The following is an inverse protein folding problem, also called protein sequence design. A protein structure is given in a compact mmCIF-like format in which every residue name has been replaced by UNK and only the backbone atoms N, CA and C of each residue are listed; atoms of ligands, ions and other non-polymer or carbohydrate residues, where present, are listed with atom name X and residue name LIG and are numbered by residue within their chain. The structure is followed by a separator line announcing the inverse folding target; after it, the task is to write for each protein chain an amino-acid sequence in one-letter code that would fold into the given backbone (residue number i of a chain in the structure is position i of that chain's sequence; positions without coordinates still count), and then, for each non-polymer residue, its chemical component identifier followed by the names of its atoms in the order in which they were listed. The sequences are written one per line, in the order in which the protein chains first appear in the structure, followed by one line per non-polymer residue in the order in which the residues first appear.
data_IF_454474746192
#
_entry.id   IF_454474746192
#
_cell.length_a   1.000
_cell.length_b   1.000
_cell.length_c   1.000
_cell.angle_alpha   90.00
_cell.angle_beta   90.00
_cell.angle_gamma   90.00
#
_symmetry.space_group_name_H-M   'P 1'
#
loop_
_entity.id
_entity.type
_entity.pdbx_description
1 polymer ?
#
# COMPACT_ATOMS: atom_id res chain seq x y z
N UNK A 1 12.59 -24.84 -8.46
CA UNK A 1 12.42 -23.53 -7.20
C UNK A 1 13.71 -23.21 -6.35
N UNK A 2 13.91 -22.14 -6.12
CA UNK A 2 15.49 -22.00 -5.29
C UNK A 2 14.54 -21.62 -3.78
N UNK A 3 15.19 -20.81 -3.07
CA UNK A 3 15.25 -20.29 -1.85
C UNK A 3 13.87 -21.06 -0.54
N UNK A 4 14.35 -22.43 -0.47
CA UNK A 4 13.50 -22.92 0.30
C UNK A 4 13.58 -22.95 1.91
N UNK A 5 14.48 -21.67 2.28
CA UNK A 5 14.76 -21.13 3.74
C UNK A 5 13.43 -21.12 4.22
N UNK A 6 12.35 -20.52 3.65
CA UNK A 6 10.74 -20.09 4.28
C UNK A 6 9.64 -20.96 3.85
N UNK A 7 10.10 -22.18 3.09
CA UNK A 7 9.44 -23.71 3.23
C UNK A 7 9.08 -24.07 4.54
N UNK A 8 7.40 -24.24 4.68
CA UNK A 8 6.95 -24.99 5.82
C UNK A 8 5.42 -25.63 5.14
N UNK A 9 4.99 -26.31 6.19
CA UNK A 9 3.70 -26.98 5.99
C UNK A 9 2.87 -25.56 6.38
N UNK A 10 2.16 -25.75 5.43
CA UNK A 10 1.31 -23.84 5.69
C UNK A 10 -0.48 -24.25 5.24
N UNK A 11 -0.92 -23.07 5.09
CA UNK A 11 -2.38 -23.31 4.58
C UNK A 11 -1.70 -22.93 2.71
N UNK A 12 -2.47 -23.63 1.79
CA UNK A 12 -2.32 -23.74 0.40
C UNK A 12 -3.03 -22.30 0.16
N UNK A 13 -3.71 -21.44 0.96
CA UNK A 13 -4.07 -20.10 0.10
C UNK A 13 -3.22 -19.08 0.42
N UNK A 14 -2.31 -19.56 1.36
CA UNK A 14 -0.93 -18.22 1.92
C UNK A 14 -0.28 -18.28 0.23
N UNK A 15 0.11 -19.67 0.05
CA UNK A 15 1.26 -19.53 -1.18
C UNK A 15 0.23 -19.01 -2.53
N UNK A 16 -0.58 -18.77 -2.45
CA UNK A 16 -1.82 -18.47 -3.59
C UNK A 16 -1.91 -16.82 -3.01
N UNK A 17 -1.75 -16.13 -1.80
CA UNK A 17 -1.65 -14.99 -1.25
C UNK A 17 -0.27 -14.29 -1.62
N UNK A 18 0.57 -14.96 -1.84
CA UNK A 18 2.06 -14.74 -1.98
C UNK A 18 2.32 -14.48 -3.48
N UNK A 19 1.67 -15.24 -4.32
CA UNK A 19 1.37 -15.15 -5.61
C UNK A 19 0.77 -14.07 -6.15
N UNK A 20 -0.25 -13.76 -5.52
CA UNK A 20 -1.12 -12.78 -5.63
C UNK A 20 -1.20 -11.71 -5.36
N UNK A 21 -0.60 -11.50 -4.31
CA UNK A 21 0.33 -9.95 -4.04
C UNK A 21 1.35 -9.41 -4.62
N UNK A 22 1.73 -10.03 -5.32
CA UNK A 22 3.19 -9.89 -6.33
C UNK A 22 2.46 -9.47 -7.47
N UNK A 23 1.30 -9.41 -7.67
CA UNK A 23 0.59 -8.68 -8.91
C UNK A 23 0.64 -7.10 -9.21
N UNK A 24 1.11 -6.75 -8.19
CA UNK A 24 1.25 -5.11 -8.47
C UNK A 24 2.85 -4.94 -8.99
N UNK A 25 4.08 -6.22 -8.74
CA UNK A 25 4.74 -5.94 -9.50
C UNK A 25 4.69 -6.89 -11.02
N UNK A 26 4.06 -7.48 -11.32
CA UNK A 26 3.95 -8.82 -12.05
C UNK A 26 2.67 -9.25 -12.70
N UNK A 27 2.19 -9.55 -13.88
CA UNK A 27 1.01 -9.37 -14.48
C UNK A 27 1.14 -11.26 -14.20
N UNK A 28 -0.12 -11.58 -13.72
CA UNK A 28 0.16 -13.21 -13.91
C UNK A 28 -1.31 -13.69 -14.58
N UNK A 29 -2.13 -12.49 -15.52
CA UNK A 29 -3.24 -12.83 -16.13
C UNK A 29 -4.49 -13.10 -15.20
N UNK A 30 -5.85 -12.95 -15.72
CA UNK A 30 -6.86 -12.88 -15.21
C UNK A 30 -6.60 -13.73 -14.16
N UNK A 31 -7.44 -13.47 -12.98
CA UNK A 31 -7.95 -14.35 -12.15
C UNK A 31 -8.54 -15.12 -11.87
N UNK A 32 -9.74 -15.17 -12.46
CA UNK A 32 -10.37 -16.78 -12.07
C UNK A 32 -10.35 -17.87 -13.43
N UNK A 33 -9.42 -17.29 -14.51
CA UNK A 33 -8.40 -18.91 -15.10
C UNK A 33 -7.56 -19.16 -14.07
N UNK A 34 -6.72 -18.14 -13.57
CA UNK A 34 -5.75 -19.10 -12.96
C UNK A 34 -6.37 -19.89 -11.84
N UNK A 35 -7.26 -19.22 -10.91
CA UNK A 35 -7.70 -19.98 -9.66
C UNK A 35 -8.27 -21.08 -10.88
N UNK A 36 -9.25 -20.96 -11.54
CA UNK A 36 -9.86 -22.26 -12.49
C UNK A 36 -8.53 -23.94 -12.68
N UNK A 37 -7.71 -22.86 -13.27
CA UNK A 37 -6.32 -24.29 -13.72
C UNK A 37 -5.86 -24.34 -12.02
N UNK A 38 -5.58 -23.81 -11.05
CA UNK A 38 -4.96 -24.13 -9.97
C UNK A 38 -6.14 -24.95 -9.26
N UNK A 39 -7.64 -25.02 -9.20
CA UNK A 39 -8.26 -26.05 -8.86
C UNK A 39 -8.17 -27.65 -9.68
N UNK A 40 -8.20 -27.16 -11.20
CA UNK A 40 -8.18 -28.38 -11.78
C UNK A 40 -6.66 -29.19 -11.60
N UNK A 41 -6.04 -28.52 -11.50
CA UNK A 41 -4.22 -29.15 -11.36
C UNK A 41 -4.46 -30.26 -9.90
N UNK A 42 -4.46 -28.94 -8.70
CA UNK A 42 -4.41 -29.55 -7.58
C UNK A 42 -5.45 -30.80 -6.85
N UNK A 43 -7.07 -30.52 -7.61
CA UNK A 43 -7.78 -31.20 -7.14
C UNK A 43 -8.69 -30.73 -5.76
N UNK A 44 -7.89 -29.36 -5.38
CA UNK A 44 -8.95 -28.84 -4.28
C UNK A 44 -9.50 -27.57 -4.58
N UNK A 45 -10.84 -27.39 -4.18
CA UNK A 45 -11.28 -26.08 -4.57
C UNK A 45 -10.62 -24.71 -3.95
N UNK A 46 -10.53 -23.60 -4.11
CA UNK A 46 -10.34 -22.23 -3.93
C UNK A 46 -11.35 -22.07 -3.04
N UNK A 47 -10.95 -21.53 -1.46
CA UNK A 47 -11.78 -21.07 -0.52
C UNK A 47 -11.32 -19.69 -0.30
N UNK A 48 -12.73 -18.73 -0.89
CA UNK A 48 -12.18 -17.00 -1.23
C UNK A 48 -11.97 -16.72 0.09
N UNK A 49 -12.70 -16.76 1.07
CA UNK A 49 -12.84 -16.14 2.14
C UNK A 49 -11.16 -16.45 3.01
N UNK A 50 -10.89 -17.62 2.99
CA UNK A 50 -9.32 -18.15 3.22
C UNK A 50 -8.64 -16.99 2.96
N UNK A 51 -8.55 -17.07 1.50
CA UNK A 51 -7.57 -16.04 0.55
C UNK A 51 -7.48 -14.95 0.60
N UNK A 52 -9.04 -14.57 0.98
CA UNK A 52 -8.94 -12.69 1.51
C UNK A 52 -8.27 -12.54 2.86
N UNK A 53 -8.45 -13.36 4.04
CA UNK A 53 -7.77 -13.17 5.26
C UNK A 53 -6.41 -13.38 4.56
N UNK A 54 -5.32 -14.55 4.12
CA UNK A 54 -4.47 -14.93 3.87
C UNK A 54 -3.74 -13.80 2.65
N UNK A 55 -4.45 -13.01 2.46
CA UNK A 55 -3.81 -11.79 1.42
C UNK A 55 -3.74 -10.76 2.60
N UNK A 56 -4.40 -10.63 3.33
CA UNK A 56 -3.80 -9.67 4.58
C UNK A 56 -2.98 -10.04 5.19
N UNK A 57 -2.62 -10.94 5.80
CA UNK A 57 -1.53 -11.83 6.60
C UNK A 57 -0.16 -11.57 5.30
N UNK A 58 -0.18 -11.72 4.47
CA UNK A 58 0.97 -11.69 3.12
C UNK A 58 1.16 -10.44 3.05
N UNK A 59 0.70 -9.44 3.27
CA UNK A 59 0.76 -8.10 2.84
C UNK A 59 1.20 -7.86 4.24
N UNK A 60 0.58 -8.43 5.57
CA UNK A 60 1.01 -7.79 6.80
C UNK A 60 2.88 -7.80 7.10
N UNK A 61 2.92 -9.32 6.85
CA UNK A 61 4.30 -9.77 6.82
C UNK A 61 5.49 -8.83 5.74
N UNK A 62 4.88 -8.30 4.42
CA UNK A 62 5.71 -7.74 3.64
C UNK A 62 5.97 -6.15 3.82
N UNK A 63 4.34 -5.85 4.39
CA UNK A 63 4.88 -4.44 4.98
C UNK A 63 5.43 -4.07 6.26
N UNK A 64 5.37 -5.62 7.22
CA UNK A 64 6.13 -5.27 8.39
C UNK A 64 8.07 -5.35 8.15
N UNK A 65 8.79 -6.58 7.03
CA UNK A 65 9.34 -6.92 6.63
C UNK A 65 10.24 -5.61 6.35
N UNK A 66 9.55 -5.05 5.08
CA UNK A 66 9.80 -3.66 4.09
C UNK A 66 9.89 -2.35 5.55
N UNK A 67 8.94 -2.01 5.99
CA UNK A 67 9.69 -0.99 7.35
C UNK A 67 10.40 -1.49 8.39
N UNK A 68 10.64 -2.86 8.61
CA UNK A 68 12.21 -2.59 9.67
C UNK A 68 12.86 -2.71 8.56
N UNK A 69 13.26 -3.04 7.34
CA UNK A 69 14.73 -3.05 6.60
C UNK A 69 14.71 -1.45 6.13
N UNK A 70 13.70 -0.85 5.34
CA UNK A 70 13.73 0.92 5.88
C UNK A 70 14.47 1.86 6.93
N UNK A 71 14.18 1.30 8.39
CA UNK A 71 14.89 1.50 9.26
C UNK A 71 16.70 1.16 9.34
N UNK A 72 16.79 0.63 8.29
CA UNK A 72 18.51 0.27 8.37
C UNK A 72 18.79 0.22 7.12
N UNK A 73 18.20 0.89 6.47
CA UNK A 73 18.38 1.03 4.80
C UNK A 73 19.32 2.33 4.60
N UNK A 74 20.73 2.03 4.16
CA UNK A 74 22.12 3.14 3.63
C UNK A 74 21.03 4.20 2.52
N UNK A 75 21.35 5.21 2.36
CA UNK A 75 20.68 6.09 1.54
C UNK A 75 21.44 6.18 -0.26
N UNK A 76 20.57 5.39 -0.72
CA UNK A 76 20.60 5.44 -2.35
C UNK A 76 19.34 5.18 -2.93
N UNK A 77 20.04 4.67 -3.94
CA UNK A 77 19.02 4.17 -5.68
C UNK A 77 17.43 3.08 -4.49
N UNK A 78 18.25 1.95 -3.68
CA UNK A 78 17.70 0.88 -3.16
C UNK A 78 16.97 1.62 -1.90
N UNK A 79 16.96 2.87 -1.42
CA UNK A 79 15.85 3.24 -0.67
C UNK A 79 15.21 3.44 -1.44
N UNK A 80 14.80 4.55 -2.52
CA UNK A 80 14.28 4.83 -2.74
C UNK A 80 13.32 3.66 -3.40
N UNK A 81 13.10 2.49 -3.95
CA UNK A 81 12.42 1.31 -4.82
C UNK A 81 11.78 0.62 -3.53
N UNK A 82 12.79 1.06 -2.40
CA UNK A 82 11.75 0.02 -0.88
C UNK A 82 10.83 1.12 -0.63
N UNK A 83 11.04 2.61 -0.71
CA UNK A 83 10.02 3.82 -0.50
C UNK A 83 8.84 3.63 -1.30
N UNK A 84 8.78 3.17 -2.47
CA UNK A 84 7.46 2.84 -3.41
C UNK A 84 7.27 1.94 -3.26
N UNK A 85 8.07 0.77 -2.96
CA UNK A 85 7.01 -0.42 -2.46
C UNK A 85 6.50 -0.59 -1.31
N UNK A 86 6.99 0.35 -0.03
CA UNK A 86 6.11 0.59 1.22
C UNK A 86 4.92 1.61 0.82
N UNK A 87 4.91 2.70 0.31
CA UNK A 87 3.40 3.56 -0.01
C UNK A 87 2.57 2.28 -1.38
N UNK A 88 3.03 1.53 -2.02
CA UNK A 88 2.10 0.44 -3.01
C UNK A 88 1.67 -0.41 -1.77
N UNK A 89 2.26 -1.07 -0.95
CA UNK A 89 2.05 -2.08 -0.06
C UNK A 89 0.96 -1.66 0.93
N UNK A 90 1.61 -0.65 1.76
CA UNK A 90 0.88 0.30 2.91
C UNK A 90 -0.35 0.32 2.58
N UNK A 91 -0.67 1.00 1.20
CA UNK A 91 -2.32 1.22 0.47
C UNK A 91 -3.04 -0.41 0.48
N UNK A 92 -2.49 -1.09 -0.59
CA UNK A 92 -2.96 -2.66 -0.64
C UNK A 92 -3.73 -3.41 0.74
N UNK A 93 -3.02 -3.33 2.02
CA UNK A 93 -2.84 -3.66 3.11
C UNK A 93 -3.98 -3.10 3.74
N UNK A 94 -3.99 -2.26 3.79
CA UNK A 94 -5.24 -1.20 4.33
C UNK A 94 -6.34 -1.30 3.26
N UNK A 95 -6.17 -1.61 2.07
CA UNK A 95 -7.73 -1.88 1.31
C UNK A 95 -8.09 -3.12 1.91
N UNK A 96 -6.81 -4.41 1.89
CA UNK A 96 -7.39 -5.51 2.58
C UNK A 96 -7.84 -6.36 3.74
N UNK A 97 -7.51 -5.44 4.82
CA UNK A 97 -7.92 -4.79 5.95
C UNK A 97 -9.62 -4.74 6.28
N UNK A 98 -9.41 -3.21 5.65
CA UNK A 98 -11.07 -3.11 5.17
C UNK A 98 -12.06 -4.32 4.51
N UNK A 99 -11.68 -5.14 4.10
CA UNK A 99 -12.37 -6.02 3.00
C UNK A 99 -12.17 -7.00 4.35
N UNK A 100 -11.54 -7.68 5.03
CA UNK A 100 -11.53 -8.85 6.17
C UNK A 100 -12.02 -8.25 7.31
N UNK A 101 -12.34 -6.98 7.39
CA UNK A 101 -13.67 -6.36 8.19
C UNK A 101 -14.83 -5.94 7.88
N UNK A 102 -15.19 -6.41 6.82
CA UNK A 102 -16.65 -6.38 6.04
C UNK A 102 -16.77 -4.68 4.93
N UNK A 103 -15.64 -4.00 5.68
CA UNK A 103 -15.76 -3.05 4.86
C UNK A 103 -15.75 -2.83 3.38
N UNK A 104 -15.55 -1.82 2.32
CA UNK A 104 -14.75 -1.57 1.32
C UNK A 104 -14.14 -0.03 1.38
N UNK A 105 -13.00 -0.51 0.83
CA UNK A 105 -12.15 0.97 -0.03
C UNK A 105 -11.10 0.86 -1.16
N UNK A 106 -12.20 1.50 -2.23
CA UNK A 106 -11.60 1.80 -3.36
C UNK A 106 -10.23 2.77 -3.07
N UNK A 107 -9.01 2.09 -3.42
CA UNK A 107 -7.88 2.76 -3.65
C UNK A 107 -7.97 3.93 -4.75
N UNK A 108 -7.17 4.95 -5.22
CA UNK A 108 -7.07 6.06 -5.81
C UNK A 108 -8.47 6.65 -6.22
N UNK A 109 -9.55 6.40 -5.57
CA UNK A 109 -10.12 7.53 -6.20
C UNK A 109 -10.41 9.14 -5.87
N UNK A 110 -9.49 9.43 -5.40
CA UNK A 110 -9.73 11.00 -5.08
C UNK A 110 -8.91 11.46 -5.44
N UNK A 111 -9.00 12.53 -6.44
CA UNK A 111 -8.32 13.41 -6.83
C UNK A 111 -6.87 13.92 -5.95
N UNK A 112 -5.85 14.30 -6.47
CA UNK A 112 -4.93 14.73 -4.96
C UNK A 112 -4.69 16.30 -4.84
N UNK A 113 -5.18 17.14 -4.10
CA UNK A 113 -5.01 18.41 -4.17
C UNK A 113 -3.64 19.20 -3.65
N UNK A 114 -2.81 19.72 -5.06
CA UNK A 114 -1.37 20.39 -4.84
C UNK A 114 -1.35 21.52 -4.41
N UNK A 115 -0.76 21.94 -3.65
CA UNK A 115 -0.38 23.51 -2.96
C UNK A 115 1.28 23.96 -3.18
N UNK A 116 1.16 25.08 -4.02
CA UNK A 116 2.24 25.25 -4.32
C UNK A 116 3.34 25.91 -3.09
N UNK A 117 4.59 24.93 -2.94
CA UNK A 117 5.40 25.65 -1.84
C UNK A 117 6.85 25.92 -2.12
N UNK A 118 7.44 26.51 -0.98
CA UNK A 118 9.22 26.93 -1.39
C UNK A 118 9.81 25.24 -1.49
N UNK A 119 9.75 24.51 -1.05
CA UNK A 119 10.22 23.47 -1.22
C UNK A 119 9.75 22.27 -2.70
N UNK A 120 8.47 22.51 -2.78
CA UNK A 120 8.09 22.21 -4.06
C UNK A 120 8.84 23.18 -5.07
N UNK A 121 9.13 24.44 -4.84
CA UNK A 121 9.00 25.18 -6.12
C UNK A 121 10.55 24.75 -6.55
N UNK A 122 11.53 24.59 -5.35
CA UNK A 122 12.70 24.68 -5.01
C UNK A 122 13.03 23.36 -5.90
N UNK A 123 12.44 21.71 -5.57
CA UNK A 123 12.83 20.96 -5.89
C UNK A 123 12.36 20.61 -7.78
N UNK A 124 11.14 21.40 -8.54
CA UNK A 124 11.27 21.73 -9.53
C UNK A 124 12.09 22.45 -10.45
N UNK A 125 12.88 23.79 -9.43
CA UNK A 125 13.79 24.25 -10.15
C UNK A 125 15.30 23.29 -10.51
N UNK A 126 15.42 22.41 -9.47
CA UNK A 126 16.37 21.45 -9.26
C UNK A 126 16.53 20.44 -10.69
N UNK A 127 15.22 20.07 -10.82
CA UNK A 127 14.89 19.10 -11.72
C UNK A 127 15.06 19.70 -13.32
N UNK A 128 15.07 21.03 -13.24
CA UNK A 128 15.05 21.58 -14.46
C UNK A 128 16.61 21.64 -14.75
N UNK A 129 17.96 22.20 -13.70
CA UNK A 129 18.65 22.93 -14.27
C UNK A 129 19.96 21.84 -14.71
N UNK A 130 19.52 20.47 -14.80
CA UNK A 130 20.82 19.80 -15.43
C UNK A 130 19.60 18.03 -15.56
N UNK A 131 20.63 17.31 -16.20
CA UNK A 131 20.40 16.07 -16.35
C UNK A 131 20.63 15.12 -15.13
N UNK A 132 19.60 14.81 -14.28
CA UNK A 132 20.19 13.88 -13.35
C UNK A 132 20.26 12.50 -13.37
N UNK A 133 20.93 11.79 -12.57
CA UNK A 133 20.84 10.17 -12.68
C UNK A 133 19.64 10.07 -12.05
N UNK A 134 18.92 8.85 -12.20
CA UNK A 134 17.64 7.99 -12.08
C UNK A 134 17.25 8.33 -10.65
N UNK A 135 17.99 7.85 -10.31
CA UNK A 135 18.10 7.85 -8.35
C UNK A 135 17.71 9.61 -7.43
N UNK A 136 18.86 10.28 -8.37
CA UNK A 136 18.06 11.59 -7.75
C UNK A 136 17.20 12.40 -8.54
N UNK A 137 17.13 11.91 -9.69
CA UNK A 137 15.62 12.74 -10.12
C UNK A 137 14.66 11.82 -9.54
N UNK A 138 14.87 10.47 -9.27
CA UNK A 138 13.77 10.22 -8.10
C UNK A 138 13.35 10.75 -7.06
N UNK A 139 14.84 10.86 -6.43
CA UNK A 139 14.40 11.75 -4.87
C UNK A 139 13.64 12.73 -5.00
N UNK A 140 14.46 13.52 -5.86
CA UNK A 140 13.67 14.96 -6.39
C UNK A 140 12.06 14.98 -6.69
N UNK A 141 11.60 13.82 -7.06
CA UNK A 141 10.28 14.43 -7.64
C UNK A 141 9.26 13.70 -6.61
N UNK A 142 10.02 12.53 -5.55
CA UNK A 142 9.59 12.11 -4.76
C UNK A 142 9.33 13.65 -3.69
N UNK A 143 10.20 14.34 -3.40
CA UNK A 143 10.23 15.18 -2.50
C UNK A 143 9.35 16.40 -2.71
N UNK A 144 9.32 16.50 -4.15
CA UNK A 144 7.89 17.59 -4.85
C UNK A 144 7.15 17.67 -4.36
N UNK A 145 6.25 16.14 -4.64
CA UNK A 145 5.61 15.62 -4.64
C UNK A 145 4.77 15.71 -3.14
N UNK A 146 5.87 14.99 -2.13
CA UNK A 146 5.54 14.98 -0.65
C UNK A 146 5.11 16.78 -0.28
N UNK A 147 5.63 17.65 -0.62
CA UNK A 147 5.60 18.65 0.23
C UNK A 147 4.34 19.47 -0.82
N UNK A 148 4.48 19.47 -1.64
CA UNK A 148 2.98 20.08 -3.18
C UNK A 148 2.03 18.99 -2.38
N UNK A 149 1.91 18.07 -1.39
CA UNK A 149 0.68 17.32 -0.92
C UNK A 149 0.27 17.69 0.88
N UNK A 150 1.51 18.03 1.15
CA UNK A 150 1.71 18.07 2.61
C UNK A 150 0.74 18.53 3.58
N UNK A 151 -0.33 19.54 2.59
CA UNK A 151 -1.36 20.27 3.15
C UNK A 151 -2.46 19.00 3.17
N UNK A 152 -2.85 19.13 1.78
CA UNK A 152 -3.33 17.97 1.42
C UNK A 152 -3.89 16.70 2.54
N UNK A 153 -2.85 15.88 2.73
CA UNK A 153 -2.90 14.74 3.90
C UNK A 153 -2.74 15.17 4.93
N UNK A 154 -2.11 16.20 5.92
CA UNK A 154 -2.56 16.81 6.69
C UNK A 154 -4.11 17.02 7.63
N UNK A 155 -4.91 17.79 6.20
CA UNK A 155 -6.81 18.15 6.23
C UNK A 155 -7.32 16.84 6.34
N UNK A 156 -6.72 15.96 5.47
CA UNK A 156 -7.30 14.64 5.05
C UNK A 156 -7.24 13.78 6.03
N UNK A 157 -6.36 13.64 7.03
CA UNK A 157 -5.93 13.24 8.05
C UNK A 157 -6.95 13.31 9.18
N UNK A 158 -6.62 14.86 9.65
CA UNK A 158 -7.51 15.47 10.70
C UNK A 158 -8.89 15.42 9.97
N UNK A 159 -9.82 15.29 9.27
CA UNK A 159 -10.85 15.33 8.38
C UNK A 159 -11.51 14.11 8.88
N UNK A 160 -11.17 13.52 8.72
CA UNK A 160 -10.89 11.60 8.77
C UNK A 160 -10.91 10.83 10.22
N UNK A 161 -9.76 12.01 10.92
CA UNK A 161 -9.94 11.62 12.50
C UNK A 161 -10.88 11.86 13.12
N UNK A 162 -11.34 12.91 12.59
CA UNK A 162 -12.52 14.08 13.75
C UNK A 162 -14.40 13.20 13.05
N UNK A 163 -13.93 12.76 12.17
CA UNK A 163 -15.12 12.29 10.99
C UNK A 163 -15.96 11.20 11.93
N UNK A 164 -14.73 10.14 11.63
CA UNK A 164 -14.81 9.05 11.70
C UNK A 164 -14.40 8.35 13.38
N UNK A 165 -13.83 9.27 13.91
CA UNK A 165 -13.17 8.48 15.18
C UNK A 165 -13.49 9.71 16.29
N UNK A 166 -13.85 10.83 15.93
CA UNK A 166 -14.06 11.84 17.17
C UNK A 166 -13.06 12.32 18.06
N UNK A 167 -11.76 12.26 17.53
CA UNK A 167 -10.17 12.29 17.84
C UNK A 167 -9.35 13.03 17.20
N UNK A 168 -8.77 14.17 17.72
CA UNK A 168 -7.54 14.84 16.76
C UNK A 168 -6.50 13.38 16.18
N UNK A 169 -5.79 13.90 15.49
CA UNK A 169 -4.68 12.95 14.49
C UNK A 169 -3.68 12.61 15.13
N UNK A 170 -3.43 13.62 16.05
CA UNK A 170 -2.15 13.21 16.89
C UNK A 170 -2.33 12.40 18.42
N UNK A 171 -3.97 11.52 18.66
CA UNK A 171 -4.25 10.30 19.50
C UNK A 171 -4.87 9.44 18.92
N UNK A 172 -4.35 9.35 17.20
CA UNK A 172 -4.74 7.94 16.46
C UNK A 172 -3.92 6.96 16.82
N UNK A 173 -2.63 6.91 17.78
CA UNK A 173 -1.85 5.79 17.71
C UNK A 173 -2.13 5.43 19.44
N UNK A 174 -2.29 6.33 20.20
CA UNK A 174 -3.18 5.82 21.47
C UNK A 174 -4.22 5.40 21.23
N UNK A 175 -5.25 5.15 20.20
CA UNK A 175 -6.47 5.48 20.48
C UNK A 175 -6.31 3.84 19.34
N UNK A 176 -5.77 3.46 18.59
CA UNK A 176 -5.32 1.99 17.60
C UNK A 176 -5.19 0.88 19.05
N UNK A 177 -4.10 1.40 20.41
CA UNK A 177 -4.19 0.40 21.08
C UNK A 177 -5.11 0.12 21.64
N UNK A 178 -5.94 0.96 21.92
CA UNK A 178 -7.24 0.81 23.15
C UNK A 178 -8.12 0.14 22.07
N UNK A 179 -8.49 0.96 21.36
CA UNK A 179 -9.88 0.55 20.33
C UNK A 179 -10.50 -0.54 20.78
N UNK A 180 -11.96 -0.59 21.36
CA UNK A 180 -12.84 -1.87 21.05
C UNK A 180 -13.11 -2.31 19.65
N UNK A 181 -13.72 -3.21 19.68
CA UNK A 181 -14.16 -4.13 18.68
C UNK A 181 -14.94 -3.24 17.50
N UNK A 182 -15.92 -2.80 18.55
CA UNK A 182 -17.04 -2.11 17.41
C UNK A 182 -16.01 -0.52 16.40
N UNK A 183 -15.30 -0.27 16.92
CA UNK A 183 -14.16 0.63 16.27
C UNK A 183 -13.24 0.44 15.54
N UNK A 184 -13.19 -0.73 15.04
CA UNK A 184 -12.09 -1.11 14.26
C UNK A 184 -11.91 -0.82 13.19
N UNK A 185 -13.53 -0.76 12.24
CA UNK A 185 -13.67 -0.66 10.91
C UNK A 185 -13.34 0.66 10.80
N UNK A 186 -14.14 1.74 11.83
CA UNK A 186 -14.00 3.06 11.96
C UNK A 186 -12.10 3.57 11.73
N UNK A 187 -11.13 2.75 12.71
CA UNK A 187 -9.99 2.64 12.83
C UNK A 187 -9.04 2.24 11.46
N UNK A 188 -9.58 1.15 10.83
CA UNK A 188 -8.91 0.93 9.47
C UNK A 188 -9.54 1.54 8.22
N UNK A 189 -10.69 2.22 8.43
CA UNK A 189 -10.81 2.80 7.30
C UNK A 189 -9.75 4.47 7.19
N UNK A 190 -9.78 4.92 8.17
CA UNK A 190 -8.84 5.97 8.73
C UNK A 190 -7.51 5.65 8.37
N UNK A 191 -7.13 4.54 8.66
CA UNK A 191 -5.35 4.37 8.22
C UNK A 191 -5.36 4.21 6.75
N UNK A 192 -6.65 3.11 6.63
CA UNK A 192 -6.21 2.84 4.81
C UNK A 192 -6.43 3.40 4.13
N UNK A 193 -7.46 4.71 4.20
CA UNK A 193 -7.32 6.21 3.17
C UNK A 193 -6.50 7.18 3.86
N UNK A 194 -5.55 7.35 4.83
CA UNK A 194 -4.20 7.69 4.85
C UNK A 194 -2.81 6.44 4.02
N UNK A 195 -3.17 6.14 4.10
CA UNK A 195 -2.42 5.02 3.30
C UNK A 195 -1.81 5.17 1.59
N UNK A 196 -3.58 4.82 0.70
CA UNK A 196 -4.16 5.27 -0.20
C UNK A 196 -3.29 6.77 -0.36
N UNK A 197 -4.01 7.98 0.27
CA UNK A 197 -3.42 8.87 -0.07
C UNK A 197 -2.38 9.39 -0.08
N UNK A 198 -1.15 8.97 0.72
CA UNK A 198 0.38 8.69 0.64
C UNK A 198 1.01 8.35 -0.77
N UNK A 199 -0.15 7.41 -1.00
CA UNK A 199 0.54 6.78 -2.60
C UNK A 199 0.54 7.27 -3.42
N UNK A 200 0.03 8.37 -3.49
CA UNK A 200 0.10 10.09 -4.18
C UNK A 200 1.26 10.39 -4.76
N UNK A 201 2.44 10.59 -3.33
CA UNK A 201 3.85 11.05 -3.47
C UNK A 201 4.57 10.44 -4.29
N UNK A 202 3.83 9.30 -5.20
CA UNK A 202 5.03 8.88 -5.69
C UNK A 202 4.06 8.34 -7.36
N UNK A 203 4.19 8.75 -8.28
CA UNK A 203 3.56 8.11 -9.25
C UNK A 203 4.05 6.51 -10.10
N UNK A 204 5.33 6.38 -9.24
CA UNK A 204 5.37 5.01 -9.53
C UNK A 204 4.91 3.92 -8.36
N UNK A 205 4.46 4.03 -7.11
CA UNK A 205 3.62 3.96 -6.41
C UNK A 205 1.95 3.72 -6.77
N UNK A 206 1.30 4.64 -7.82
CA UNK A 206 -0.04 4.80 -7.82
C UNK A 206 0.04 4.07 -9.32
N UNK A 207 0.71 3.91 -9.95
CA UNK A 207 1.34 2.70 -11.25
C UNK A 207 0.88 1.40 -10.82
N UNK A 208 1.39 1.22 -9.64
CA UNK A 208 1.88 -0.29 -8.95
C UNK A 208 0.61 -0.76 -8.57
N UNK A 209 -0.35 0.35 -7.86
CA UNK A 209 -1.78 -0.08 -7.68
C UNK A 209 -2.68 -0.21 -8.57
N UNK A 210 -2.65 0.78 -9.60
CA UNK A 210 -3.12 0.43 -10.88
C UNK A 210 -3.39 -0.90 -11.25
N UNK A 211 -2.49 -1.36 -11.02
CA UNK A 211 -1.15 -2.84 -11.84
C UNK A 211 -2.05 -3.78 -11.26
N UNK A 212 -2.28 -3.58 -9.60
CA UNK A 212 -2.93 -4.48 -8.44
C UNK A 212 -4.12 -4.35 -8.96
N UNK A 213 -5.03 -3.14 -9.31
CA UNK A 213 -6.53 -3.42 -9.55
C UNK A 213 -6.97 -4.16 -10.88
N UNK A 214 -5.99 -4.10 -11.61
CA UNK A 214 -6.60 -5.01 -13.04
C UNK A 214 -6.33 -6.27 -12.74
N UNK A 215 -6.08 -7.00 -11.64
CA UNK A 215 -6.32 -7.82 -10.94
C UNK A 215 -7.24 -8.41 -9.72
N UNK A 216 -7.87 -7.48 -9.62
CA UNK A 216 -8.93 -7.36 -8.30
C UNK A 216 -8.16 -6.80 -6.52
N UNK A 217 -7.23 -6.75 -6.89
CA UNK A 217 -6.33 -6.21 -5.32
C UNK A 217 -6.26 -4.36 -5.57
N UNK A 218 -7.39 -4.59 -4.06
CA UNK A 218 -7.44 -2.87 -4.26
C UNK A 218 -8.38 -2.15 -4.57
N UNK A 219 -9.12 -2.98 -5.00
CA UNK A 219 -10.75 -2.57 -5.55
C UNK A 219 -11.98 -2.79 -4.30
N UNK A 220 -12.67 -1.70 -4.59
CA UNK A 220 -13.73 -1.56 -3.35
C UNK A 220 -14.89 -3.16 -3.69
#
# INVERSE_FOLDING_TARGET
MLDWELAHLGDPMEDLAWLWMRGAHTNFGDPETRFAEYEAASGHRIDRDRLTWQLALVMWKSVTALHARLRHVVPGELAMVQLIVSLTYDALLGAQVMRVLGGSTGLLQLSPVRTATTEANLADELLALAPLPGDQRAVLEYLRDSAALSQWLRQSLTDDCRTMLGIEPERLNEHIDVCPPAELLAVAGVVARDADRRAHTSQKAVRRIERAQKIGLGTA
#
